data_IF_169557481074
#
_entry.id   IF_169557481074
#
_cell.length_a   1.000
_cell.length_b   1.000
_cell.length_c   1.000
_cell.angle_alpha   90.00
_cell.angle_beta   90.00
_cell.angle_gamma   90.00
#
_symmetry.space_group_name_H-M   'P 1'
#
loop_
_entity.id
_entity.type
_entity.pdbx_description
1 polymer ?
#
# COMPACT_ATOMS: atom_id res chain seq x y z
N UNK A 1 3.74 20.25 25.44
CA UNK A 1 3.83 20.07 23.97
C UNK A 1 2.06 18.94 24.36
N UNK A 2 0.95 20.01 23.93
CA UNK A 2 -0.31 19.13 23.52
C UNK A 2 0.18 18.36 21.95
N UNK A 3 -0.41 17.17 21.86
CA UNK A 3 -0.09 16.37 20.55
C UNK A 3 0.76 15.50 20.76
N UNK A 4 0.99 14.58 19.28
CA UNK A 4 2.20 13.53 19.26
C UNK A 4 3.55 14.62 19.29
N UNK A 5 4.44 13.61 19.10
CA UNK A 5 5.72 13.96 19.11
C UNK A 5 6.72 12.96 17.70
N UNK A 6 7.55 13.61 17.64
CA UNK A 6 8.50 13.00 16.43
C UNK A 6 9.20 11.99 16.72
N UNK A 7 9.30 11.86 18.23
CA UNK A 7 10.35 10.63 19.24
C UNK A 7 8.94 9.69 19.33
N UNK A 8 7.56 10.08 19.32
CA UNK A 8 7.13 8.65 19.67
C UNK A 8 6.54 8.54 18.15
N UNK A 9 6.35 8.88 16.86
CA UNK A 9 6.38 8.65 15.72
C UNK A 9 7.47 7.43 15.54
N UNK A 10 8.89 8.50 15.63
CA UNK A 10 9.86 7.04 15.93
C UNK A 10 9.64 6.05 16.52
N UNK A 11 9.20 5.81 17.45
CA UNK A 11 8.93 4.74 18.19
C UNK A 11 8.19 3.46 17.96
N UNK A 12 6.80 4.20 17.45
CA UNK A 12 5.52 3.35 16.44
C UNK A 12 6.61 2.67 15.36
N UNK A 13 7.28 3.15 14.47
CA UNK A 13 7.90 3.01 13.42
C UNK A 13 9.05 1.76 13.79
N UNK A 14 9.92 1.76 14.61
CA UNK A 14 10.42 0.80 15.47
C UNK A 14 9.43 -0.33 15.99
N UNK A 15 8.82 -0.15 16.52
CA UNK A 15 7.71 -1.41 17.09
C UNK A 15 7.16 -1.80 15.75
N UNK A 16 7.27 -1.17 14.41
CA UNK A 16 6.60 -2.21 13.35
C UNK A 16 7.24 -2.17 12.32
N UNK A 17 9.12 -2.30 12.48
CA UNK A 17 9.74 -3.01 11.77
C UNK A 17 9.73 -4.56 12.23
N UNK A 18 9.37 -4.78 13.67
CA UNK A 18 8.80 -6.51 14.22
C UNK A 18 7.04 -6.64 13.27
N UNK A 19 6.59 -5.48 13.08
CA UNK A 19 5.01 -6.15 13.05
C UNK A 19 4.86 -5.71 11.25
N UNK A 20 4.62 -6.58 10.59
CA UNK A 20 4.20 -6.61 9.18
C UNK A 20 2.87 -5.73 9.16
N UNK A 21 3.10 -4.19 7.76
CA UNK A 21 2.42 -4.05 7.27
C UNK A 21 2.81 -2.48 6.51
N UNK A 22 2.96 -2.25 5.35
CA UNK A 22 3.44 -1.40 4.90
C UNK A 22 2.64 0.22 4.73
N UNK A 23 1.67 0.36 4.61
CA UNK A 23 0.64 1.19 4.78
C UNK A 23 1.13 2.10 6.01
N UNK A 24 1.05 1.25 7.01
CA UNK A 24 1.17 1.79 8.24
C UNK A 24 2.81 2.95 8.62
N UNK A 25 3.35 2.04 7.68
CA UNK A 25 4.52 3.05 7.78
C UNK A 25 4.61 4.25 6.68
N UNK A 26 4.03 4.33 5.89
CA UNK A 26 3.62 5.55 4.50
C UNK A 26 2.75 6.53 5.79
N UNK A 27 2.24 6.22 6.73
CA UNK A 27 1.16 7.43 7.27
C UNK A 27 1.93 7.78 8.82
N UNK A 28 2.79 6.98 9.39
CA UNK A 28 3.71 7.36 10.00
C UNK A 28 4.70 8.35 9.62
N UNK A 29 5.49 8.39 8.33
CA UNK A 29 6.11 9.05 7.56
C UNK A 29 5.61 10.64 7.77
N UNK A 30 4.16 10.03 7.04
CA UNK A 30 2.83 11.40 6.85
C UNK A 30 2.80 12.56 8.54
N UNK A 31 3.05 11.76 9.77
CA UNK A 31 2.71 12.47 11.01
C UNK A 31 4.22 12.62 10.91
N UNK A 32 5.34 12.12 10.64
CA UNK A 32 6.60 12.38 10.96
C UNK A 32 6.73 13.91 9.73
N UNK A 33 7.11 13.95 8.72
CA UNK A 33 6.45 14.98 7.58
C UNK A 33 5.97 16.27 8.33
N UNK A 34 5.05 16.03 8.74
CA UNK A 34 3.81 17.68 9.72
C UNK A 34 4.48 17.93 10.60
N UNK A 35 5.52 17.10 11.42
CA UNK A 35 5.99 17.51 12.84
C UNK A 35 7.31 18.10 12.67
N UNK A 36 8.28 17.58 11.69
CA UNK A 36 9.12 17.83 11.27
C UNK A 36 9.39 18.71 9.31
N UNK A 37 9.35 19.58 9.30
CA UNK A 37 9.58 19.81 7.55
C UNK A 37 10.29 21.00 7.46
N UNK A 38 11.85 20.06 6.47
CA UNK A 38 12.85 21.03 6.34
C UNK A 38 13.98 20.00 6.09
N UNK A 39 15.38 20.84 5.04
CA UNK A 39 16.38 20.03 4.99
C UNK A 39 17.03 19.17 6.16
N UNK A 40 16.77 18.16 6.16
CA UNK A 40 17.44 16.82 7.16
C UNK A 40 16.33 16.52 7.85
N UNK A 41 15.16 16.97 7.91
CA UNK A 41 13.94 16.18 8.57
C UNK A 41 14.02 14.53 8.61
N UNK A 42 14.10 14.04 7.08
CA UNK A 42 14.61 13.13 7.06
C UNK A 42 15.30 12.13 7.82
N UNK A 43 16.78 12.89 7.91
CA UNK A 43 17.70 12.40 8.75
C UNK A 43 18.04 12.34 9.94
N UNK A 44 17.37 13.34 10.11
CA UNK A 44 17.26 13.40 12.07
C UNK A 44 15.63 11.88 12.57
N UNK A 45 15.23 11.87 11.68
CA UNK A 45 13.89 10.94 11.71
C UNK A 45 14.70 9.26 11.65
N UNK A 46 15.79 9.10 10.66
CA UNK A 46 16.35 8.36 10.52
C UNK A 46 17.20 7.98 11.58
N UNK A 47 17.90 8.75 12.11
CA UNK A 47 19.04 9.04 13.64
C UNK A 47 18.22 8.29 14.96
N UNK A 48 16.74 8.59 14.97
CA UNK A 48 15.67 8.16 16.01
C UNK A 48 15.25 7.14 15.98
N UNK A 49 15.51 6.56 14.60
CA UNK A 49 15.13 4.82 14.30
C UNK A 49 16.28 4.04 14.28
N UNK A 50 16.91 4.11 13.40
CA UNK A 50 18.18 3.33 13.49
C UNK A 50 19.32 3.50 14.34
N UNK A 51 19.45 4.86 14.77
CA UNK A 51 20.55 5.13 15.62
C UNK A 51 21.76 5.39 14.46
N UNK A 52 22.81 4.20 14.22
CA UNK A 52 23.93 4.41 13.91
C UNK A 52 23.67 3.67 12.26
N UNK A 53 22.63 2.61 12.41
CA UNK A 53 22.10 1.63 11.60
C UNK A 53 22.08 2.56 10.19
N UNK A 54 21.72 1.48 9.31
CA UNK A 54 21.25 1.58 7.73
C UNK A 54 19.94 2.19 7.88
N UNK A 55 19.01 2.91 7.31
CA UNK A 55 17.20 2.80 6.84
C UNK A 55 17.47 1.27 5.95
N UNK A 56 16.30 0.63 6.64
CA UNK A 56 15.38 -0.66 5.81
C UNK A 56 15.14 0.32 4.66
N UNK A 57 15.09 -1.09 3.89
CA UNK A 57 14.30 -0.86 2.60
C UNK A 57 13.08 -0.34 2.75
N UNK A 58 12.52 -1.17 3.24
CA UNK A 58 10.84 -0.96 3.73
C UNK A 58 10.83 0.51 3.92
N UNK A 59 11.39 1.06 5.38
CA UNK A 59 11.33 2.71 5.63
C UNK A 59 11.83 3.63 4.29
N UNK A 60 12.90 3.07 3.39
CA UNK A 60 12.96 4.00 2.17
C UNK A 60 11.90 4.43 1.10
N UNK A 61 11.38 2.90 0.74
CA UNK A 61 9.95 3.05 0.52
C UNK A 61 8.93 3.68 0.75
N UNK A 62 8.51 3.26 1.86
CA UNK A 62 7.46 4.33 2.38
C UNK A 62 7.75 5.90 2.97
N UNK A 63 8.92 5.98 3.04
CA UNK A 63 9.28 7.28 2.83
C UNK A 63 9.06 8.02 1.36
N UNK A 64 9.30 7.46 0.84
CA UNK A 64 9.41 8.02 -0.93
C UNK A 64 7.68 8.02 -1.49
N UNK A 65 7.16 6.77 -0.88
CA UNK A 65 5.55 6.82 -1.07
C UNK A 65 4.99 8.57 -0.38
N UNK A 66 5.21 8.57 1.33
CA UNK A 66 4.76 9.60 1.81
C UNK A 66 4.99 10.89 0.95
N UNK A 67 6.44 10.79 0.75
CA UNK A 67 7.00 12.20 -0.43
C UNK A 67 5.96 12.57 -1.14
N UNK A 68 5.59 11.73 -2.47
CA UNK A 68 5.18 11.35 -3.47
C UNK A 68 3.40 11.86 -3.02
N UNK A 69 2.87 11.12 -1.80
CA UNK A 69 1.17 11.58 -1.15
C UNK A 69 1.33 12.53 -0.53
N UNK A 70 2.25 13.33 0.00
CA UNK A 70 1.86 14.15 1.06
C UNK A 70 0.82 15.51 0.98
N UNK A 71 0.76 16.21 -0.58
CA UNK A 71 0.23 17.09 -0.97
C UNK A 71 -1.43 16.69 -1.29
N UNK A 72 -1.75 15.75 -1.45
CA UNK A 72 -2.73 15.40 -1.65
C UNK A 72 -3.28 14.32 -1.07
N UNK A 73 -2.79 13.05 -0.55
CA UNK A 73 -3.41 11.90 0.83
C UNK A 73 -3.23 12.66 2.28
N UNK A 74 -2.51 13.79 2.28
CA UNK A 74 -2.36 14.27 3.84
C UNK A 74 -2.27 15.67 3.38
N UNK A 75 -3.46 16.83 2.71
CA UNK A 75 -3.52 17.98 2.95
C UNK A 75 -3.14 18.78 3.66
N UNK A 76 -3.24 19.99 3.93
CA UNK A 76 -3.11 20.87 4.82
C UNK A 76 -4.44 21.11 6.08
N UNK A 77 -5.19 20.81 5.84
CA UNK A 77 -6.37 20.89 6.82
C UNK A 77 -6.39 19.19 7.38
N UNK A 78 -5.67 18.24 7.21
CA UNK A 78 -5.83 16.84 7.47
C UNK A 78 -4.58 17.33 8.73
N UNK A 79 -3.34 17.74 7.74
CA UNK A 79 -2.33 17.96 9.44
C UNK A 79 -2.14 19.02 9.64
N UNK A 80 -3.41 19.94 9.72
CA UNK A 80 -3.96 20.89 10.93
C UNK A 80 -4.53 20.36 12.38
N UNK A 81 -5.64 19.39 11.54
CA UNK A 81 -5.98 18.42 12.36
C UNK A 81 -5.65 17.61 13.39
N UNK A 82 -4.27 17.08 12.95
CA UNK A 82 -3.40 16.35 13.64
C UNK A 82 -2.44 16.79 14.71
N UNK A 83 -2.50 18.17 14.69
CA UNK A 83 -1.07 18.92 15.38
C UNK A 83 -1.49 18.34 16.65
N UNK A 84 -2.51 18.68 17.28
CA UNK A 84 -2.80 18.74 18.53
C UNK A 84 -3.45 16.97 19.16
N UNK A 85 -3.55 16.11 18.48
CA UNK A 85 -4.14 15.34 18.74
C UNK A 85 -3.31 14.16 19.31
N UNK A 86 -3.34 12.98 20.15
CA UNK A 86 -2.73 12.18 21.00
C UNK A 86 -1.92 11.38 19.76
N UNK A 87 -0.79 9.90 20.28
CA UNK A 87 -0.15 9.87 18.88
C UNK A 87 -1.28 8.46 18.77
N UNK A 88 -2.33 7.61 19.80
CA UNK A 88 -2.56 6.60 18.82
C UNK A 88 -4.12 7.35 17.78
N UNK A 89 -4.34 8.30 18.08
CA UNK A 89 -5.39 9.32 17.39
C UNK A 89 -4.75 10.07 16.18
N UNK A 90 -3.91 10.27 16.22
CA UNK A 90 -2.98 11.30 15.28
C UNK A 90 -2.95 9.56 14.12
N UNK A 91 -2.32 8.74 14.53
CA UNK A 91 -1.63 7.35 13.56
C UNK A 91 -3.33 6.64 12.70
N UNK A 92 -4.00 6.42 14.02
CA UNK A 92 -5.17 5.87 13.19
C UNK A 92 -6.29 6.94 12.75
N UNK A 93 -6.08 8.55 12.53
CA UNK A 93 -6.08 9.43 11.49
C UNK A 93 -5.60 9.11 10.38
N UNK A 94 -4.07 9.12 10.44
CA UNK A 94 -3.40 9.27 9.63
C UNK A 94 -3.52 7.96 8.49
N UNK A 95 -4.15 6.78 8.85
CA UNK A 95 -4.04 5.33 8.78
C UNK A 95 -5.16 5.87 7.65
N UNK A 96 -6.65 6.01 8.38
CA UNK A 96 -7.49 6.44 7.51
C UNK A 96 -7.72 7.38 6.38
N UNK A 97 -6.92 8.22 6.76
CA UNK A 97 -6.57 9.22 5.31
C UNK A 97 -5.90 8.23 4.18
N UNK A 98 -4.89 7.96 4.54
CA UNK A 98 -4.22 7.08 3.25
C UNK A 98 -5.04 6.03 2.89
N UNK A 99 -6.23 5.13 3.53
CA UNK A 99 -7.03 4.23 2.96
C UNK A 99 -7.94 5.11 2.06
N UNK A 100 -8.59 6.32 2.51
CA UNK A 100 -9.38 7.07 1.47
C UNK A 100 -8.78 7.36 0.29
N UNK A 101 -7.56 8.23 0.34
CA UNK A 101 -6.65 8.72 -0.80
C UNK A 101 -6.46 7.09 -1.63
N UNK A 102 -6.30 6.27 -0.93
CA UNK A 102 -6.28 4.87 -2.02
C UNK A 102 -7.31 4.54 -2.91
N UNK A 103 -8.65 4.63 -1.91
CA UNK A 103 -9.11 4.46 -2.44
C UNK A 103 -9.96 5.28 -3.51
N UNK A 104 -9.87 6.69 -3.37
CA UNK A 104 -9.62 7.78 -4.40
C UNK A 104 -9.12 7.89 -5.70
N UNK A 105 -7.78 7.14 -6.06
CA UNK A 105 -6.81 6.77 -6.98
C UNK A 105 -6.96 5.21 -7.64
N UNK A 106 -7.75 4.35 -6.97
CA UNK A 106 -8.57 3.47 -7.38
C UNK A 106 -7.03 2.46 -6.77
N UNK A 107 -6.33 2.60 -6.20
CA UNK A 107 -5.20 1.67 -5.91
C UNK A 107 -6.01 0.52 -4.75
N UNK A 108 -5.82 -0.59 -5.60
CA UNK A 108 -6.32 -2.34 -5.03
C UNK A 108 -5.02 -2.58 -4.03
N UNK A 109 -3.53 -2.15 -4.36
CA UNK A 109 -2.38 -2.65 -3.40
C UNK A 109 -1.41 -1.50 -3.39
N UNK A 110 -0.34 -1.29 -2.71
CA UNK A 110 0.70 -0.53 -2.68
C UNK A 110 1.54 -0.17 -3.23
N UNK A 111 1.57 -1.15 -4.72
CA UNK A 111 2.31 -0.94 -5.92
C UNK A 111 1.92 -0.04 -6.46
N UNK A 112 0.18 0.13 -7.37
CA UNK A 112 -0.66 0.65 -7.71
C UNK A 112 -0.48 2.16 -7.01
N UNK A 113 -0.74 2.17 -5.77
CA UNK A 113 -0.70 3.31 -4.65
C UNK A 113 0.62 4.03 -5.25
N UNK A 114 1.32 3.46 -5.09
CA UNK A 114 2.58 4.29 -5.14
C UNK A 114 2.63 5.02 -6.46
N UNK A 115 2.27 4.45 -8.10
CA UNK A 115 2.11 4.88 -8.94
C UNK A 115 1.07 6.29 -9.47
N UNK A 116 0.29 6.12 -8.38
CA UNK A 116 -0.94 7.02 -8.38
C UNK A 116 -0.99 8.10 -7.45
N UNK A 117 -0.49 8.04 -6.15
CA UNK A 117 -0.64 8.81 -5.01
C UNK A 117 0.10 10.13 -5.78
N UNK A 118 0.27 10.72 -6.18
CA UNK A 118 0.87 11.66 -6.47
C UNK A 118 -0.24 12.64 -7.29
N UNK A 119 -1.48 11.73 -7.55
CA UNK A 119 -2.86 12.44 -8.13
C UNK A 119 -3.92 12.54 -6.77
N UNK A 120 -4.70 13.40 -6.89
CA UNK A 120 -5.74 13.35 -6.03
C UNK A 120 -6.96 12.39 -6.29
N UNK A 121 -7.17 12.11 -7.29
CA UNK A 121 -8.21 11.00 -8.06
C UNK A 121 -7.85 10.24 -9.24
N UNK A 122 -8.50 9.29 -9.54
CA UNK A 122 -8.28 8.30 -10.66
C UNK A 122 -8.73 9.20 -11.56
N UNK A 123 -9.78 10.01 -11.96
CA UNK A 123 -10.15 11.01 -13.06
C UNK A 123 -8.68 12.17 -13.09
N UNK A 124 -7.82 12.06 -12.59
CA UNK A 124 -6.69 12.77 -12.58
C UNK A 124 -5.46 12.00 -12.80
N UNK A 125 -5.25 10.52 -12.73
CA UNK A 125 -4.52 9.56 -13.43
C UNK A 125 -4.91 9.89 -15.12
N UNK A 126 -3.80 10.17 -15.50
CA UNK A 126 -3.58 10.17 -16.96
C UNK A 126 -4.00 9.02 -17.54
N UNK A 127 -5.15 9.13 -18.38
CA UNK A 127 -5.68 7.70 -19.46
C UNK A 127 -4.54 8.30 -20.15
N UNK A 128 -3.54 6.97 -19.94
CA UNK A 128 -2.88 6.52 -21.00
C UNK A 128 -3.64 5.60 -21.45
N UNK A 129 -4.25 5.88 -22.84
CA UNK A 129 -5.04 5.04 -23.90
C UNK A 129 -4.82 3.59 -23.74
N UNK A 130 -5.54 2.51 -23.67
CA UNK A 130 -5.37 1.62 -23.54
C UNK A 130 -4.16 1.20 -25.10
N UNK A 131 -3.69 1.03 -25.23
CA UNK A 131 -2.69 -0.10 -26.17
C UNK A 131 -2.98 -1.14 -26.11
N UNK A 132 -4.35 -1.35 -27.41
CA UNK A 132 -4.75 -2.84 -27.55
C UNK A 132 -3.22 -3.56 -26.87
N UNK A 133 -4.15 -4.97 -26.59
CA UNK A 133 -2.84 -5.62 -25.80
C UNK A 133 -2.07 -6.00 -27.07
N UNK A 134 -0.84 -5.82 -27.11
CA UNK A 134 -0.09 -6.05 -27.89
C UNK A 134 0.51 -7.82 -27.75
N UNK A 135 0.69 -8.67 -28.76
CA UNK A 135 0.66 -10.00 -28.57
C UNK A 135 2.31 -10.38 -27.70
N UNK A 136 1.61 -11.52 -27.38
CA UNK A 136 3.06 -12.03 -26.26
C UNK A 136 4.43 -11.75 -27.15
N UNK A 137 5.02 -11.00 -26.23
CA UNK A 137 6.83 -11.00 -26.42
C UNK A 137 6.97 -11.59 -25.36
N UNK A 138 7.87 -12.39 -25.22
CA UNK A 138 8.70 -13.28 -24.12
C UNK A 138 10.12 -11.97 -23.86
N UNK A 139 10.64 -12.30 -22.74
CA UNK A 139 11.86 -12.10 -22.34
C UNK A 139 12.67 -10.43 -22.58
N UNK A 140 12.71 -9.86 -21.63
CA UNK A 140 13.36 -9.51 -21.36
C UNK A 140 13.78 -9.43 -19.50
N UNK A 141 15.11 -9.89 -19.12
CA UNK A 141 15.15 -10.27 -17.74
C UNK A 141 16.04 -9.07 -17.31
N UNK A 142 15.88 -9.01 -15.83
CA UNK A 142 17.16 -8.81 -14.82
C UNK A 142 17.33 -9.49 -13.86
N UNK A 143 18.43 -10.24 -13.83
CA UNK A 143 18.53 -11.19 -12.99
C UNK A 143 19.06 -10.56 -11.07
N UNK A 144 17.89 -11.32 -10.16
CA UNK A 144 18.19 -11.30 -8.96
C UNK A 144 18.57 -12.51 -8.58
N UNK A 145 19.89 -12.93 -8.37
CA UNK A 145 20.63 -13.79 -7.99
C UNK A 145 20.50 -14.14 -6.61
N UNK A 146 19.47 -15.21 -6.56
CA UNK A 146 19.45 -15.92 -5.14
C UNK A 146 20.11 -17.13 -5.46
N UNK A 147 21.28 -17.16 -4.61
CA UNK A 147 21.69 -18.67 -4.16
C UNK A 147 20.59 -19.16 -3.24
N UNK A 148 20.62 -20.60 -4.12
CA UNK A 148 20.08 -21.48 -3.87
C UNK A 148 19.30 -22.40 -2.77
N UNK A 149 18.36 -22.04 -2.92
CA UNK A 149 17.36 -23.53 -2.06
C UNK A 149 16.37 -24.43 -3.33
N UNK A 150 16.61 -25.30 -3.80
CA UNK A 150 15.66 -26.34 -4.66
C UNK A 150 14.38 -25.38 -5.45
N UNK A 151 14.33 -26.06 -6.66
CA UNK A 151 13.14 -25.32 -7.67
C UNK A 151 11.93 -26.48 -7.01
N UNK A 152 11.28 -25.80 -6.58
CA UNK A 152 9.87 -26.32 -6.31
C UNK A 152 8.92 -26.01 -7.77
N UNK A 153 7.96 -27.17 -8.08
CA UNK A 153 7.57 -27.04 -9.36
C UNK A 153 6.56 -25.80 -9.85
N UNK A 154 6.51 -25.29 -10.84
CA UNK A 154 5.88 -24.35 -11.18
C UNK A 154 4.02 -24.48 -10.71
N UNK A 155 3.64 -23.96 -9.64
CA UNK A 155 2.79 -23.66 -9.12
C UNK A 155 2.20 -23.02 -10.13
N UNK A 156 0.35 -23.14 -10.34
CA UNK A 156 -0.42 -21.96 -10.84
C UNK A 156 -0.45 -20.73 -10.47
N UNK A 157 -1.08 -19.48 -10.37
CA UNK A 157 -1.66 -18.36 -9.34
C UNK A 157 -2.99 -18.85 -8.65
N UNK A 158 -3.44 -20.17 -9.35
CA UNK A 158 -4.92 -20.71 -8.30
C UNK A 158 -4.38 -21.41 -7.58
N UNK A 159 -3.41 -22.33 -7.96
CA UNK A 159 -2.92 -23.20 -6.27
C UNK A 159 -1.92 -22.11 -5.29
N UNK A 160 -1.28 -21.40 -5.71
CA UNK A 160 -0.91 -20.16 -4.67
C UNK A 160 -1.97 -19.73 -4.20
N UNK A 161 -2.69 -18.90 -4.42
CA UNK A 161 -4.05 -18.66 -3.91
C UNK A 161 -4.82 -19.63 -2.98
N UNK A 162 -4.90 -20.53 -3.64
CA UNK A 162 -5.59 -21.65 -2.68
C UNK A 162 -4.84 -22.05 -1.14
N UNK A 163 -3.42 -21.70 -1.43
CA UNK A 163 -2.47 -22.33 -0.55
C UNK A 163 -2.48 -21.25 0.92
N UNK A 164 -2.94 -19.84 0.20
CA UNK A 164 -2.72 -18.85 1.26
C UNK A 164 -4.38 -18.81 1.86
N UNK A 165 -5.33 -19.07 1.22
CA UNK A 165 -6.67 -19.32 1.49
C UNK A 165 -6.76 -20.20 2.71
N UNK A 166 -5.70 -21.88 2.52
CA UNK A 166 -5.79 -23.18 3.32
C UNK A 166 -4.85 -22.31 4.85
N UNK A 167 -4.35 -21.69 4.78
CA UNK A 167 -3.17 -21.25 5.65
C UNK A 167 -3.79 -20.07 6.45
N UNK A 168 -4.69 -19.44 6.44
CA UNK A 168 -5.62 -18.33 7.16
C UNK A 168 -6.42 -19.36 8.57
N UNK A 169 -6.27 -18.82 9.90
CA UNK A 169 -6.60 -18.69 11.02
C UNK A 169 -7.88 -18.41 10.89
N UNK A 170 -9.02 -19.61 11.67
CA UNK A 170 -10.27 -19.58 11.93
C UNK A 170 -11.08 -18.21 11.93
N UNK A 171 -10.36 -16.91 12.22
CA UNK A 171 -10.95 -15.75 12.63
C UNK A 171 -10.49 -15.28 11.16
N UNK A 172 -9.45 -15.35 10.52
CA UNK A 172 -8.77 -14.51 8.96
C UNK A 172 -9.59 -15.12 8.13
N UNK A 173 -10.11 -16.79 8.23
CA UNK A 173 -11.05 -17.06 6.88
C UNK A 173 -12.31 -16.08 7.23
N UNK A 174 -12.72 -15.99 8.21
CA UNK A 174 -14.02 -15.84 8.80
C UNK A 174 -14.27 -14.01 7.77
N UNK A 175 -13.53 -13.56 8.12
CA UNK A 175 -13.20 -12.20 7.36
C UNK A 175 -13.52 -11.95 6.23
N UNK A 176 -12.01 -13.06 5.31
CA UNK A 176 -12.11 -13.28 4.21
C UNK A 176 -13.30 -13.54 3.44
N UNK A 177 -13.93 -14.86 4.07
CA UNK A 177 -15.17 -15.01 3.88
C UNK A 177 -16.55 -14.50 3.63
N UNK A 178 -16.24 -13.34 4.45
CA UNK A 178 -17.55 -12.07 4.88
C UNK A 178 -16.96 -10.62 3.76
N UNK A 179 -15.62 -10.74 3.16
CA UNK A 179 -15.03 -9.84 2.49
C UNK A 179 -15.94 -10.55 0.92
N UNK A 180 -14.98 -11.83 0.51
CA UNK A 180 -15.67 -12.67 -0.55
C UNK A 180 -16.83 -12.93 -1.09
N UNK A 181 -17.69 -12.93 -0.33
CA UNK A 181 -18.97 -12.92 -0.82
C UNK A 181 -19.92 -12.22 -0.79
N UNK A 182 -19.47 -10.70 -0.49
CA UNK A 182 -19.72 -9.46 -0.67
C UNK A 182 -19.62 -9.03 -2.41
N UNK A 183 -18.13 -9.54 -2.64
CA UNK A 183 -17.16 -9.43 -4.05
C UNK A 183 -18.21 -10.10 -4.60
N UNK A 184 -18.34 -11.21 -4.46
CA UNK A 184 -19.44 -11.85 -6.00
C UNK A 184 -21.15 -11.60 -5.73
N UNK A 185 -21.11 -10.69 -4.94
CA UNK A 185 -22.24 -10.26 -4.94
C UNK A 185 -22.79 -8.90 -5.75
N UNK A 186 -21.42 -8.36 -5.82
CA UNK A 186 -20.68 -7.16 -6.01
C UNK A 186 -20.36 -7.00 -8.14
N UNK A 187 -20.47 -8.34 -8.32
CA UNK A 187 -19.99 -8.70 -9.35
C UNK A 187 -21.35 -9.23 -10.68
N UNK A 188 -21.73 -8.31 -11.30
CA UNK A 188 -23.20 -8.65 -12.02
C UNK A 188 -22.71 -9.73 -12.92
N UNK A 189 -23.68 -10.86 -13.09
CA UNK A 189 -23.80 -12.00 -13.70
C UNK A 189 -23.03 -11.89 -15.00
N UNK A 190 -22.09 -12.83 -15.27
CA UNK A 190 -21.37 -12.41 -16.62
C UNK A 190 -22.40 -12.95 -17.97
N UNK A 191 -22.63 -11.93 -18.57
CA UNK A 191 -23.57 -12.18 -19.70
C UNK A 191 -23.19 -13.04 -20.26
N UNK A 192 -23.87 -14.34 -19.96
CA UNK A 192 -23.78 -15.93 -20.23
C UNK A 192 -23.86 -15.49 -21.66
N UNK A 193 -23.02 -16.40 -22.60
CA UNK A 193 -22.36 -16.63 -23.84
C UNK A 193 -23.89 -16.49 -24.39
N UNK A 194 -24.05 -16.05 -25.24
CA UNK A 194 -25.13 -15.75 -26.38
C UNK A 194 -25.16 -17.23 -27.36
N UNK A 195 -25.80 -18.42 -27.32
CA UNK A 195 -25.61 -19.72 -27.82
C UNK A 195 -25.65 -18.89 -29.44
N UNK A 196 -24.08 -19.40 -30.12
CA UNK A 196 -24.56 -19.18 -31.24
C UNK A 196 -25.48 -19.94 -31.93
N UNK A 197 -26.32 -19.08 -32.52
CA UNK A 197 -27.60 -20.01 -33.40
C UNK A 197 -26.68 -20.23 -34.34
N UNK A 198 -27.09 -21.67 -34.83
CA UNK A 198 -26.78 -22.60 -35.98
C UNK A 198 -27.45 -21.61 -36.97
N UNK A 199 -26.85 -21.48 -37.95
CA UNK A 199 -27.28 -21.12 -39.39
C UNK A 199 -26.67 -22.14 -40.09
N UNK A 200 -28.37 -22.54 -41.10
CA UNK A 200 -28.13 -23.89 -41.79
C UNK A 200 -27.57 -23.60 -43.11
#
# INVERSE_FOLDING_TARGET
MTGYTLNGVAGRIRDLENRVGGAYYVALCWLAMNRNSGKGSRKLLEGKIFGQDKPTSTFRNAWRIAEKSFAEGFHAECRKAVVDMGLDDAVAYAVGRLEEHRAAVGATNMATYEERCRYASEADVPIVAEEEPAPDRADAGQALRLETSAPRPAQSNLELAMACVEALDENEAAIFAAWFGRRLEATPPAMTAQPLAMAA
#
